data_IF_455649514597
#
_entry.id   IF_455649514597
#
_cell.length_a   1.000
_cell.length_b   1.000
_cell.length_c   1.000
_cell.angle_alpha   90.00
_cell.angle_beta   90.00
_cell.angle_gamma   90.00
#
_symmetry.space_group_name_H-M   'P 1'
#
loop_
_entity.id
_entity.type
_entity.pdbx_description
1 polymer ?
#
# COMPACT_ATOMS: atom_id res chain seq x y z
N UNK A 1 -1.74 10.11 13.38
CA UNK A 1 -2.54 8.87 13.37
C UNK A 1 -3.25 9.76 15.30
N UNK A 2 -2.82 9.21 16.44
CA UNK A 2 -3.42 9.19 17.40
C UNK A 2 -4.16 10.57 17.17
N UNK A 3 -3.54 11.80 17.21
CA UNK A 3 -3.89 13.52 16.95
C UNK A 3 -4.68 13.43 16.22
N UNK A 4 -5.06 13.13 15.29
CA UNK A 4 -6.01 12.88 14.41
C UNK A 4 -7.40 12.21 14.74
N UNK A 5 -7.37 10.93 15.31
CA UNK A 5 -8.55 10.49 15.90
C UNK A 5 -8.67 10.83 17.48
N UNK A 6 -7.76 12.00 18.16
CA UNK A 6 -8.31 12.82 19.03
C UNK A 6 -9.12 13.85 18.77
N UNK A 7 -8.78 14.24 17.43
CA UNK A 7 -9.61 15.58 17.12
C UNK A 7 -11.18 15.90 16.88
N UNK A 8 -10.78 14.38 15.71
CA UNK A 8 -12.41 13.78 15.19
C UNK A 8 -13.16 13.51 16.71
N UNK A 9 -12.32 12.74 17.83
CA UNK A 9 -13.32 12.39 18.97
C UNK A 9 -13.81 13.61 19.72
N UNK A 10 -12.93 15.01 19.91
CA UNK A 10 -12.97 16.13 20.33
C UNK A 10 -14.08 16.81 19.91
N UNK A 11 -14.26 16.51 18.57
CA UNK A 11 -15.30 17.46 17.68
C UNK A 11 -16.97 16.44 17.98
N UNK A 12 -16.93 15.23 18.29
CA UNK A 12 -17.76 14.20 18.88
C UNK A 12 -18.35 14.90 20.11
N UNK A 13 -17.56 15.38 20.84
CA UNK A 13 -17.70 15.80 22.38
C UNK A 13 -17.51 15.04 23.64
N UNK A 14 -16.37 13.88 22.88
CA UNK A 14 -15.65 12.92 23.93
C UNK A 14 -14.53 13.70 24.24
N UNK A 15 -14.62 13.51 25.92
CA UNK A 15 -13.13 13.84 26.47
C UNK A 15 -12.17 13.20 26.40
N UNK A 16 -10.53 12.88 25.52
CA UNK A 16 -9.52 12.41 25.72
C UNK A 16 -8.77 13.59 24.64
N UNK A 17 -7.58 12.92 25.37
CA UNK A 17 -6.51 12.88 24.77
C UNK A 17 -5.42 12.34 24.43
N UNK A 18 -4.49 12.86 24.17
CA UNK A 18 -3.01 12.22 24.00
C UNK A 18 -1.58 12.63 24.57
N UNK A 19 -0.53 11.84 25.44
CA UNK A 19 1.05 12.62 25.39
C UNK A 19 1.95 11.84 24.19
N UNK A 20 2.09 12.82 24.11
CA UNK A 20 3.60 12.36 23.04
C UNK A 20 4.74 12.00 23.78
N UNK A 21 5.64 11.43 23.98
CA UNK A 21 6.72 11.24 24.53
C UNK A 21 7.87 11.35 23.50
N UNK A 22 8.38 12.51 23.45
CA UNK A 22 9.73 13.08 23.13
C UNK A 22 10.92 12.70 23.53
N UNK A 23 11.47 12.49 24.67
CA UNK A 23 12.36 11.81 25.36
C UNK A 23 12.09 11.06 26.21
N UNK A 24 12.30 10.05 25.61
CA UNK A 24 11.97 7.72 25.74
C UNK A 24 13.11 8.06 27.89
N UNK A 25 14.30 8.56 27.58
CA UNK A 25 15.24 8.49 28.18
C UNK A 25 16.39 9.64 28.06
N UNK A 26 16.59 10.46 29.15
CA UNK A 26 15.79 9.94 30.56
C UNK A 26 14.34 10.28 30.45
N UNK A 27 13.67 9.44 31.67
CA UNK A 27 12.48 9.77 31.65
C UNK A 27 11.99 10.35 33.04
N UNK A 28 11.58 12.06 32.10
CA UNK A 28 11.29 13.23 33.30
C UNK A 28 9.99 13.04 34.00
N UNK A 29 9.63 12.69 35.46
CA UNK A 29 8.65 12.39 36.26
C UNK A 29 7.96 14.41 35.89
N UNK A 30 8.53 15.39 36.36
CA UNK A 30 8.28 16.63 36.30
C UNK A 30 7.68 17.44 34.69
N UNK A 31 8.30 16.95 33.85
CA UNK A 31 7.43 17.23 32.26
C UNK A 31 6.46 16.37 32.38
N UNK A 32 6.47 14.89 32.49
CA UNK A 32 5.48 14.26 32.47
C UNK A 32 3.92 14.36 33.26
N UNK A 33 4.17 14.87 34.45
CA UNK A 33 3.33 15.60 35.22
C UNK A 33 2.51 17.03 34.88
N UNK A 34 3.44 17.83 34.45
CA UNK A 34 3.13 18.81 33.94
C UNK A 34 2.19 18.57 32.97
N UNK A 35 1.93 18.12 31.91
CA UNK A 35 1.53 17.89 31.21
C UNK A 35 0.29 17.33 31.10
N UNK A 36 0.09 16.37 32.39
CA UNK A 36 -1.03 15.56 32.60
C UNK A 36 -2.14 16.44 33.39
N UNK A 37 -3.58 16.50 32.47
CA UNK A 37 -4.72 17.05 33.21
C UNK A 37 -5.06 16.00 34.43
N UNK A 38 -5.74 17.14 35.05
CA UNK A 38 -6.12 16.12 36.34
C UNK A 38 -7.62 15.60 36.32
N UNK A 39 -8.04 16.11 35.50
CA UNK A 39 -9.38 15.40 35.08
C UNK A 39 -8.94 13.67 34.23
N UNK A 40 -8.02 13.47 34.10
CA UNK A 40 -7.58 12.34 33.67
C UNK A 40 -7.97 10.83 34.53
N UNK A 41 -8.57 9.85 34.38
CA UNK A 41 -9.08 8.66 35.16
C UNK A 41 -8.99 7.62 34.81
N UNK A 42 -8.47 7.80 33.28
CA UNK A 42 -7.94 6.77 32.51
C UNK A 42 -6.93 6.48 31.17
N UNK A 43 -6.06 5.61 31.47
CA UNK A 43 -4.64 5.93 30.32
C UNK A 43 -4.92 4.63 29.72
N UNK A 44 -4.68 4.49 28.51
CA UNK A 44 -4.23 3.39 27.31
C UNK A 44 -2.39 3.47 27.32
N UNK A 45 -1.36 2.87 27.65
CA UNK A 45 -0.35 3.56 27.24
C UNK A 45 0.34 2.08 25.68
N UNK A 46 0.43 2.85 25.12
CA UNK A 46 0.85 1.90 23.64
C UNK A 46 2.01 1.94 23.30
N UNK A 47 2.93 0.63 23.38
CA UNK A 47 4.07 0.24 22.95
C UNK A 47 4.27 -0.31 21.96
N UNK A 48 5.32 -0.43 21.02
CA UNK A 48 5.74 -0.69 19.82
C UNK A 48 7.27 -1.94 19.77
N UNK A 49 6.65 -2.41 21.07
CA UNK A 49 7.78 -3.87 21.13
C UNK A 49 6.33 -4.67 21.26
N UNK A 50 7.57 -5.78 22.03
CA UNK A 50 6.86 -7.18 22.57
C UNK A 50 8.11 -8.10 23.45
N UNK A 51 7.94 -7.97 24.94
CA UNK A 51 8.67 -8.54 25.79
C UNK A 51 7.88 -9.69 25.81
N UNK A 52 8.19 -10.86 25.52
CA UNK A 52 7.84 -12.05 26.19
C UNK A 52 7.80 -12.61 27.59
N UNK A 53 7.20 -12.84 28.28
CA UNK A 53 6.56 -13.25 29.98
C UNK A 53 7.17 -11.39 31.28
N UNK A 54 7.43 -10.65 30.30
CA UNK A 54 7.44 -9.55 31.38
C UNK A 54 6.04 -9.36 31.60
N UNK A 55 6.12 -8.14 32.73
CA UNK A 55 4.82 -8.15 33.54
C UNK A 55 4.02 -6.90 32.61
N UNK A 56 4.53 -6.26 31.82
CA UNK A 56 4.32 -5.26 30.95
C UNK A 56 5.54 -4.83 29.81
N UNK A 57 4.82 -4.00 29.19
CA UNK A 57 6.46 -3.56 27.91
C UNK A 57 6.43 -1.78 28.65
N UNK A 58 7.97 -1.50 27.94
CA UNK A 58 8.68 -0.74 28.72
C UNK A 58 8.53 0.97 29.12
N UNK A 59 7.58 1.36 27.93
CA UNK A 59 7.10 2.51 27.97
C UNK A 59 5.45 2.46 29.20
N UNK A 60 4.59 1.44 29.31
CA UNK A 60 3.96 1.03 30.38
C UNK A 60 4.30 0.82 31.73
N UNK A 61 5.54 0.16 31.80
CA UNK A 61 5.99 0.27 33.55
C UNK A 61 6.96 1.28 33.91
N UNK A 62 7.24 2.33 32.83
CA UNK A 62 7.81 3.86 33.26
C UNK A 62 6.62 4.90 33.41
N UNK A 63 5.21 4.81 32.70
CA UNK A 63 4.17 5.55 32.92
C UNK A 63 3.85 4.91 34.16
N UNK A 64 3.71 3.48 34.77
CA UNK A 64 3.29 3.17 36.04
C UNK A 64 4.25 3.77 37.25
N UNK A 65 5.34 3.24 37.01
CA UNK A 65 6.71 3.89 37.90
C UNK A 65 6.21 5.20 38.29
N UNK A 66 6.33 6.01 37.17
CA UNK A 66 6.28 7.57 37.14
C UNK A 66 5.34 8.40 37.96
N UNK A 67 4.00 7.40 37.90
CA UNK A 67 2.67 8.27 38.06
C UNK A 67 2.43 7.16 39.57
N UNK A 68 3.51 6.23 39.71
CA UNK A 68 3.32 6.09 41.51
C UNK A 68 4.12 6.92 42.08
N UNK A 69 5.43 7.54 41.52
CA UNK A 69 6.14 8.14 42.41
C UNK A 69 5.49 9.49 42.27
N UNK A 70 5.05 10.21 41.28
CA UNK A 70 3.81 11.03 41.29
C UNK A 70 3.06 11.39 42.51
N UNK A 71 2.19 10.25 42.53
CA UNK A 71 1.24 10.14 43.93
C UNK A 71 2.30 10.09 44.78
N UNK A 72 3.44 9.61 45.28
CA UNK A 72 3.72 9.38 46.70
C UNK A 72 4.18 11.02 46.71
N UNK A 73 4.66 11.63 45.71
CA UNK A 73 4.82 12.90 45.72
C UNK A 73 3.94 14.16 46.27
N UNK A 74 3.05 13.50 46.26
CA UNK A 74 1.14 14.29 46.00
C UNK A 74 1.39 15.66 44.71
N UNK A 75 2.08 14.86 43.97
CA UNK A 75 1.47 15.66 42.31
C UNK A 75 0.61 15.25 41.45
N UNK A 76 -0.41 14.29 42.23
CA UNK A 76 -1.43 13.70 41.45
C UNK A 76 -2.22 13.52 42.67
N UNK A 77 -3.32 13.76 42.79
CA UNK A 77 -4.31 12.89 43.92
C UNK A 77 -4.83 12.02 43.79
N UNK A 78 -4.70 10.79 42.80
CA UNK A 78 -5.43 9.53 42.91
C UNK A 78 -4.52 9.13 41.64
N UNK A 79 -4.23 7.46 41.33
CA UNK A 79 -4.34 6.67 40.48
C UNK A 79 -4.82 6.70 39.45
N UNK A 80 -4.54 7.08 38.58
CA UNK A 80 -5.69 6.75 37.20
C UNK A 80 -5.11 5.59 36.83
N UNK A 81 -6.52 4.50 36.42
CA UNK A 81 -6.59 2.92 35.86
C UNK A 81 -5.39 3.17 34.41
N UNK A 82 -4.26 2.52 34.53
CA UNK A 82 -3.56 2.18 33.58
C UNK A 82 -3.77 1.29 33.00
N UNK A 83 -3.42 0.84 31.52
CA UNK A 83 -3.80 -0.86 30.85
C UNK A 83 -2.52 -0.11 29.69
N UNK A 84 -1.63 -0.77 29.65
CA UNK A 84 -0.59 -1.16 28.73
C UNK A 84 -1.07 -1.92 27.76
N UNK A 85 -0.49 -1.19 25.88
CA UNK A 85 -1.08 -2.32 25.10
C UNK A 85 0.08 -2.12 23.73
N UNK A 86 -0.21 -3.36 23.00
CA UNK A 86 1.10 -3.22 21.95
C UNK A 86 0.20 -3.14 20.21
N UNK A 87 0.81 -2.38 19.50
CA UNK A 87 0.38 -1.92 18.42
C UNK A 87 1.79 -2.00 17.39
N UNK A 88 1.56 -1.97 16.14
CA UNK A 88 2.57 -1.61 15.17
C UNK A 88 3.87 -1.98 14.68
N UNK A 89 3.68 -3.74 15.34
CA UNK A 89 5.11 -4.24 15.47
C UNK A 89 5.72 -4.56 13.40
N UNK A 90 6.54 -5.01 13.66
CA UNK A 90 7.17 -5.12 12.34
C UNK A 90 6.40 -4.15 10.75
N UNK A 91 6.16 -2.78 11.38
CA UNK A 91 4.98 -2.04 10.66
C UNK A 91 3.94 -2.02 10.36
N UNK A 92 2.97 -3.27 10.71
CA UNK A 92 2.31 -3.41 11.09
C UNK A 92 1.33 -2.03 11.10
N UNK A 93 0.13 -1.78 9.98
CA UNK A 93 -0.59 -0.53 9.98
C UNK A 93 -1.06 0.09 11.35
N UNK A 94 -0.71 1.02 11.46
CA UNK A 94 -1.82 1.53 12.59
C UNK A 94 -2.74 2.71 12.41
N UNK A 95 -4.06 2.90 12.39
CA UNK A 95 -4.67 3.98 11.90
C UNK A 95 -5.72 4.62 12.68
N UNK A 96 -6.37 5.98 11.77
CA UNK A 96 -7.18 6.25 13.08
C UNK A 96 -8.33 5.38 13.67
N UNK A 97 -8.88 4.71 13.18
CA UNK A 97 -9.68 3.58 13.89
C UNK A 97 -9.27 2.46 14.72
N UNK A 98 -8.15 2.35 14.50
CA UNK A 98 -7.39 1.17 15.33
C UNK A 98 -6.86 2.18 16.75
N UNK A 99 -6.73 3.70 17.01
CA UNK A 99 -6.91 4.74 17.97
C UNK A 99 -8.07 4.93 18.65
N UNK A 100 -9.55 5.17 17.40
CA UNK A 100 -10.66 5.13 18.16
C UNK A 100 -10.75 3.77 18.74
N UNK A 101 -10.77 2.52 18.01
CA UNK A 101 -10.96 1.17 18.92
C UNK A 101 -10.52 1.55 20.46
N UNK A 102 -9.14 1.88 21.12
CA UNK A 102 -8.51 1.99 21.78
C UNK A 102 -9.39 2.70 22.90
N UNK A 103 -9.60 4.07 22.27
CA UNK A 103 -10.74 4.76 23.20
C UNK A 103 -11.66 4.21 23.57
N UNK A 104 -12.39 3.67 22.80
CA UNK A 104 -13.95 3.25 23.20
C UNK A 104 -13.54 1.99 23.97
N UNK A 105 -12.74 1.57 23.73
CA UNK A 105 -12.61 0.08 24.65
C UNK A 105 -12.03 0.43 26.52
N UNK A 106 -11.86 2.19 26.22
CA UNK A 106 -11.05 2.62 27.36
C UNK A 106 -12.01 3.14 28.29
N UNK A 107 -13.14 3.80 27.28
CA UNK A 107 -14.17 4.41 28.21
C UNK A 107 -15.28 3.31 28.31
N UNK A 108 -15.78 2.02 27.91
CA UNK A 108 -16.41 0.78 28.25
C UNK A 108 -15.48 0.11 29.19
N UNK A 109 -14.27 0.13 29.45
CA UNK A 109 -13.40 -0.65 30.44
C UNK A 109 -13.14 -1.79 29.95
N UNK A 110 -13.01 -2.41 29.01
CA UNK A 110 -12.99 -3.62 27.88
C UNK A 110 -11.53 -3.77 27.62
N UNK A 111 -10.62 -2.72 27.76
CA UNK A 111 -9.23 -3.25 28.09
C UNK A 111 -8.71 -4.18 28.86
N UNK A 112 -8.42 -4.95 28.06
CA UNK A 112 -7.42 -6.17 28.99
C UNK A 112 -5.68 -5.56 29.27
N UNK A 113 -5.36 -6.41 29.97
CA UNK A 113 -3.83 -6.11 30.19
C UNK A 113 -3.08 -6.57 28.77
N UNK A 114 -1.82 -6.04 28.18
CA UNK A 114 -1.08 -6.44 27.46
C UNK A 114 -2.20 -6.65 25.95
N UNK A 115 -2.81 -5.79 25.97
CA UNK A 115 -4.64 -5.71 24.72
C UNK A 115 -3.61 -5.66 23.52
N UNK A 116 -3.46 -6.04 22.10
CA UNK A 116 -2.91 -6.08 21.18
C UNK A 116 -4.03 -4.90 20.15
N UNK A 117 -3.90 -4.14 18.91
CA UNK A 117 -4.27 -3.85 17.62
C UNK A 117 -4.41 -3.78 16.75
N UNK A 118 -4.55 -4.13 15.78
CA UNK A 118 -4.64 -4.28 14.24
C UNK A 118 -4.42 -5.66 13.84
N UNK A 119 -4.34 -6.63 14.81
CA UNK A 119 -4.50 -8.29 14.38
C UNK A 119 -6.04 -8.74 14.86
N UNK A 120 -6.18 -9.99 14.45
CA UNK A 120 -6.77 -11.04 15.13
C UNK A 120 -6.08 -11.87 15.58
N UNK A 121 -6.36 -11.19 17.13
CA UNK A 121 -5.95 -12.77 17.93
C UNK A 121 -7.01 -13.18 18.41
N UNK A 122 -7.10 -14.62 17.52
CA UNK A 122 -8.25 -15.68 17.78
C UNK A 122 -7.63 -16.87 19.16
N UNK A 123 -6.57 -16.63 19.44
CA UNK A 123 -5.79 -17.58 20.39
C UNK A 123 -5.66 -17.06 21.71
N UNK A 124 -5.12 -15.93 22.16
CA UNK A 124 -4.60 -15.71 23.16
C UNK A 124 -6.40 -14.13 23.56
N UNK A 125 -7.03 -13.90 22.65
CA UNK A 125 -7.82 -13.10 22.65
C UNK A 125 -7.69 -11.56 23.37
N UNK A 126 -6.44 -11.02 22.94
CA UNK A 126 -5.93 -9.76 23.35
C UNK A 126 -5.67 -8.64 22.64
N UNK A 127 -6.76 -9.09 21.58
CA UNK A 127 -6.78 -7.84 20.19
C UNK A 127 -8.52 -7.51 20.44
N UNK A 128 -8.06 -5.56 20.54
CA UNK A 128 -9.60 -5.35 20.21
C UNK A 128 -10.25 -4.87 19.45
N UNK A 129 -11.36 -5.02 19.14
CA UNK A 129 -12.32 -4.40 17.84
C UNK A 129 -12.05 -2.95 17.87
N UNK A 130 -12.42 -2.60 16.32
CA UNK A 130 -12.32 -1.60 15.85
C UNK A 130 -13.36 -1.00 14.93
N UNK A 131 -13.86 0.52 14.85
CA UNK A 131 -14.40 0.68 13.20
C UNK A 131 -14.12 0.30 12.30
N UNK A 132 -14.45 -0.83 11.22
CA UNK A 132 -14.34 -1.34 10.34
C UNK A 132 -14.62 0.08 8.83
N UNK A 133 -15.13 1.37 9.45
CA UNK A 133 -15.82 2.37 8.51
C UNK A 133 -14.05 2.84 7.83
N UNK A 134 -14.28 3.18 6.66
CA UNK A 134 -13.44 4.29 5.51
C UNK A 134 -12.62 5.37 6.73
N UNK A 135 -11.61 5.48 6.62
CA UNK A 135 -10.79 6.50 7.45
C UNK A 135 -11.14 7.95 7.17
N UNK A 136 -11.55 9.08 7.69
CA UNK A 136 -11.47 10.30 7.19
C UNK A 136 -10.45 11.11 7.00
N UNK A 137 -10.26 11.64 6.14
CA UNK A 137 -9.46 12.52 5.79
C UNK A 137 -10.25 13.69 4.58
N UNK A 138 -9.83 14.98 4.76
CA UNK A 138 -9.64 16.22 4.48
C UNK A 138 -10.71 15.97 2.91
N UNK A 139 -11.64 16.25 2.38
CA UNK A 139 -11.85 16.11 1.04
C UNK A 139 -11.39 17.24 -0.23
N UNK A 140 -10.49 18.08 0.44
CA UNK A 140 -9.65 18.79 -0.38
C UNK A 140 -8.47 18.16 -0.80
N UNK A 141 -8.20 16.81 -0.23
CA UNK A 141 -7.04 15.96 -0.76
C UNK A 141 -7.09 15.21 -1.46
N UNK A 142 -5.92 15.04 -1.95
CA UNK A 142 -6.21 14.04 -3.09
C UNK A 142 -5.03 13.10 -3.07
N UNK A 143 -5.83 11.49 -2.78
CA UNK A 143 -5.59 10.47 -2.60
C UNK A 143 -4.79 9.74 -3.94
N UNK A 144 -3.57 9.38 -3.62
CA UNK A 144 -3.39 8.48 -5.63
C UNK A 144 -2.66 7.18 -5.21
N UNK A 145 -2.75 6.01 -5.33
CA UNK A 145 -2.30 5.00 -5.82
C UNK A 145 -1.61 4.74 -6.57
N UNK A 146 -0.66 3.69 -7.19
CA UNK A 146 0.09 3.35 -8.23
C UNK A 146 0.44 1.75 -8.03
N UNK A 147 0.31 1.21 -8.66
CA UNK A 147 0.29 -0.09 -8.96
C UNK A 147 1.41 -0.45 -9.59
N UNK A 148 2.42 -0.27 -9.64
CA UNK A 148 3.72 -0.72 -10.19
C UNK A 148 4.61 -1.91 -9.96
N UNK A 149 5.61 -2.67 -11.31
CA UNK A 149 6.23 -3.70 -11.03
C UNK A 149 7.94 -3.41 -10.76
N UNK A 150 8.53 -4.31 -9.73
CA UNK A 150 9.76 -4.18 -9.22
C UNK A 150 10.70 -3.85 -10.62
N UNK A 151 11.84 -2.38 -10.74
CA UNK A 151 12.45 -2.13 -11.72
C UNK A 151 11.41 -1.90 -12.82
N UNK A 152 10.17 -0.94 -13.01
CA UNK A 152 9.39 -0.50 -14.52
C UNK A 152 9.44 1.26 -13.65
N UNK A 153 10.05 1.50 -13.26
CA UNK A 153 10.38 2.96 -12.66
C UNK A 153 9.13 3.92 -12.36
N UNK A 154 7.99 2.81 -11.86
CA UNK A 154 7.03 3.21 -11.04
C UNK A 154 7.10 4.57 -9.79
N UNK A 155 8.14 4.08 -8.54
CA UNK A 155 8.24 4.26 -7.30
C UNK A 155 9.13 5.58 -8.05
N UNK A 156 10.52 5.68 -8.96
CA UNK A 156 11.20 7.04 -9.27
C UNK A 156 10.43 8.09 -9.64
N UNK A 157 9.19 7.52 -10.83
CA UNK A 157 8.33 8.17 -11.37
C UNK A 157 7.53 9.14 -10.35
N UNK A 158 7.13 8.45 -9.31
CA UNK A 158 5.99 9.12 -7.91
C UNK A 158 6.60 9.90 -7.25
N UNK A 159 8.18 9.34 -7.10
CA UNK A 159 9.38 10.46 -6.21
C UNK A 159 9.67 11.65 -7.06
N UNK A 160 9.62 11.98 -8.64
CA UNK A 160 9.71 12.94 -8.84
C UNK A 160 8.49 13.97 -8.82
N UNK A 161 7.70 12.93 -8.98
CA UNK A 161 6.30 13.70 -9.16
C UNK A 161 5.65 14.43 -7.97
N UNK A 162 6.27 14.33 -6.39
CA UNK A 162 6.57 14.57 -5.34
C UNK A 162 6.95 16.20 -5.41
N UNK A 163 8.21 15.54 -5.59
CA UNK A 163 9.06 16.83 -5.97
C UNK A 163 8.59 17.78 -6.79
N UNK A 164 8.40 17.69 -8.29
CA UNK A 164 7.77 18.89 -9.05
C UNK A 164 6.26 19.27 -8.39
N UNK A 165 5.45 18.83 -7.87
CA UNK A 165 3.84 19.48 -6.93
C UNK A 165 4.73 19.78 -6.04
N UNK A 166 5.56 19.44 -5.19
CA UNK A 166 6.46 20.06 -3.52
C UNK A 166 7.15 21.44 -4.23
N UNK A 167 7.90 21.56 -5.13
CA UNK A 167 8.86 22.73 -5.71
C UNK A 167 7.89 23.58 -6.41
N UNK A 168 6.79 23.27 -7.03
CA UNK A 168 6.09 24.60 -7.98
C UNK A 168 4.70 24.70 -7.56
N UNK A 169 4.49 24.29 -6.45
CA UNK A 169 3.02 24.57 -6.14
C UNK A 169 3.14 24.98 -3.98
N UNK A 170 1.76 25.11 -4.46
CA UNK A 170 2.00 25.45 -2.21
C UNK A 170 1.20 24.05 -1.89
N UNK A 171 0.79 22.91 -2.66
CA UNK A 171 0.39 21.40 -2.02
C UNK A 171 1.45 21.41 -1.25
N UNK A 172 1.35 20.80 0.30
CA UNK A 172 2.06 19.86 0.48
C UNK A 172 1.82 18.45 0.19
N UNK A 173 2.87 17.70 -0.17
CA UNK A 173 3.40 16.51 -0.94
C UNK A 173 3.65 15.48 0.59
N UNK A 174 3.05 14.47 0.42
CA UNK A 174 3.40 12.81 0.99
C UNK A 174 3.38 11.53 0.23
N UNK A 175 4.54 11.12 0.54
CA UNK A 175 4.79 9.56 -0.40
C UNK A 175 5.22 8.50 0.29
N UNK A 176 4.58 7.64 0.41
CA UNK A 176 4.59 6.11 1.08
C UNK A 176 4.90 5.23 0.19
N UNK A 177 5.89 3.89 0.08
CA UNK A 177 5.88 2.93 -0.68
C UNK A 177 5.85 1.98 -0.36
N UNK A 178 5.27 1.02 -0.54
CA UNK A 178 5.16 -0.27 -0.21
C UNK A 178 6.20 -1.00 -1.28
N UNK A 179 6.95 -1.98 -1.21
CA UNK A 179 8.07 -2.81 -1.87
C UNK A 179 7.45 -4.48 -1.30
N UNK A 180 7.39 -5.26 -2.43
CA UNK A 180 7.60 -6.63 -2.13
C UNK A 180 8.81 -7.40 -1.93
N UNK A 181 9.00 -8.25 -1.00
CA UNK A 181 10.49 -8.83 -0.78
C UNK A 181 10.96 -9.56 -1.74
N UNK A 182 10.23 -9.59 -2.62
CA UNK A 182 10.51 -10.33 -3.91
C UNK A 182 12.08 -8.86 -4.66
N UNK A 183 13.41 -9.47 -4.84
CA UNK A 183 14.45 -8.43 -5.67
C UNK A 183 13.70 -7.81 -7.12
N UNK A 184 13.02 -8.90 -7.82
CA UNK A 184 12.56 -8.49 -9.19
C UNK A 184 11.16 -9.23 -9.83
N UNK A 185 10.58 -8.21 -9.87
CA UNK A 185 9.47 -8.18 -10.46
C UNK A 185 7.92 -8.56 -9.34
N UNK A 186 8.36 -8.11 -8.27
CA UNK A 186 7.19 -7.67 -7.51
C UNK A 186 6.38 -6.57 -7.41
N UNK A 187 5.51 -6.48 -6.41
CA UNK A 187 4.64 -5.31 -7.05
C UNK A 187 5.27 -4.68 -5.78
N UNK A 188 4.85 -2.86 -6.87
CA UNK A 188 5.16 -2.13 -5.36
C UNK A 188 4.01 -1.27 -5.66
N UNK A 189 3.40 -0.84 -4.25
CA UNK A 189 2.34 0.24 -4.51
C UNK A 189 2.77 1.71 -3.64
N UNK A 190 2.57 2.76 -4.69
CA UNK A 190 2.80 4.06 -3.91
C UNK A 190 1.70 4.64 -3.95
N UNK A 191 1.99 4.95 -2.36
CA UNK A 191 0.60 5.75 -1.89
C UNK A 191 1.41 7.24 -1.78
N UNK A 192 0.33 8.59 -2.33
CA UNK A 192 0.55 9.84 -2.74
C UNK A 192 -0.16 10.12 -2.14
N UNK A 193 -0.44 11.59 -1.69
CA UNK A 193 -1.50 12.33 -0.77
C UNK A 193 -0.58 13.94 -1.30
N UNK A 194 -1.78 14.54 -1.94
CA UNK A 194 -1.68 15.86 -2.00
C UNK A 194 -2.44 16.89 -1.63
N UNK A 195 -2.24 18.53 -0.69
CA UNK A 195 -3.27 18.98 0.26
C UNK A 195 -2.62 20.44 0.01
N UNK A 196 -3.41 21.35 0.38
CA UNK A 196 -3.29 22.58 1.06
C UNK A 196 -2.61 22.74 2.49
N UNK A 197 -2.98 21.60 3.05
CA UNK A 197 -2.60 21.65 4.41
C UNK A 197 -1.76 20.45 4.75
N UNK A 198 -0.49 21.01 5.94
CA UNK A 198 0.27 19.92 6.01
C UNK A 198 -0.55 18.03 6.57
N UNK A 199 -0.12 17.77 5.70
CA UNK A 199 -0.28 15.79 5.93
C UNK A 199 0.38 14.86 6.78
N UNK A 200 -0.55 14.55 7.89
CA UNK A 200 -0.08 14.67 9.32
C UNK A 200 -1.08 12.27 9.06
N UNK A 201 -0.58 11.92 7.80
CA UNK A 201 -1.47 10.65 7.85
C UNK A 201 -0.07 9.91 7.79
N UNK A 202 0.38 8.89 8.65
CA UNK A 202 1.44 7.86 8.50
C UNK A 202 1.03 6.84 8.48
N UNK A 203 -0.33 6.44 7.32
CA UNK A 203 -0.76 5.33 7.31
C UNK A 203 -1.27 5.30 5.88
N UNK A 204 -1.71 3.98 5.46
CA UNK A 204 -1.33 3.39 4.13
C UNK A 204 -3.27 4.46 3.81
N UNK A 205 -2.71 4.89 2.27
CA UNK A 205 -4.96 4.55 1.83
C UNK A 205 -5.27 3.63 1.63
N UNK A 206 -6.71 4.31 2.48
CA UNK A 206 -8.02 2.98 2.16
C UNK A 206 -8.60 3.64 1.00
N UNK A 207 -8.74 4.81 0.57
CA UNK A 207 -9.95 5.13 -0.34
C UNK A 207 -9.07 6.30 -0.78
N UNK A 208 -9.17 6.47 -2.56
CA UNK A 208 -8.28 7.23 -3.55
C UNK A 208 -8.90 7.72 -4.57
N UNK A 209 -8.84 8.96 -4.92
CA UNK A 209 -9.68 9.44 -5.97
C UNK A 209 -8.58 9.43 -7.29
N UNK A 210 -7.58 8.86 -7.06
CA UNK A 210 -6.62 8.00 -8.10
C UNK A 210 -5.82 6.49 -8.01
N UNK A 211 -6.37 5.86 -9.01
CA UNK A 211 -5.85 4.53 -9.17
C UNK A 211 -5.11 4.39 -10.40
N UNK A 212 -3.72 4.00 -10.39
CA UNK A 212 -3.06 3.60 -11.10
C UNK A 212 -2.58 2.41 -11.17
N UNK A 213 -2.71 1.80 -12.69
CA UNK A 213 -2.54 0.18 -12.66
C UNK A 213 -1.46 0.26 -13.81
N UNK A 214 -0.45 -0.05 -13.44
CA UNK A 214 0.80 -0.03 -14.38
C UNK A 214 1.42 -1.35 -15.19
N UNK A 215 0.59 -2.18 -15.04
CA UNK A 215 0.97 -3.53 -15.56
C UNK A 215 -0.64 -4.47 -15.82
N UNK A 216 -1.15 -4.92 -16.43
CA UNK A 216 -2.22 -5.18 -16.47
C UNK A 216 -2.34 -6.45 -16.01
N UNK A 217 -1.96 -7.22 -15.46
CA UNK A 217 -2.51 -8.39 -15.15
C UNK A 217 -2.48 -8.12 -13.64
N UNK A 218 -2.00 -7.24 -13.12
CA UNK A 218 -2.47 -6.74 -11.59
C UNK A 218 -4.02 -6.51 -11.68
N UNK A 219 -4.87 -6.37 -13.02
CA UNK A 219 -6.33 -5.94 -12.43
C UNK A 219 -6.61 -7.44 -12.29
N UNK A 220 -6.14 -8.45 -12.86
CA UNK A 220 -6.96 -10.25 -12.13
C UNK A 220 -6.32 -10.81 -11.02
N UNK A 221 -5.04 -10.23 -10.46
CA UNK A 221 -4.43 -10.79 -9.03
C UNK A 221 -4.79 -9.69 -7.65
N UNK A 222 -5.11 -9.08 -8.14
CA UNK A 222 -5.07 -7.51 -6.53
C UNK A 222 -5.94 -7.37 -6.78
N UNK A 223 -6.28 -6.41 -5.32
CA UNK A 223 -7.57 -5.56 -4.51
C UNK A 223 -6.84 -4.04 -5.17
N UNK A 224 -7.13 -3.62 -6.34
CA UNK A 224 -6.84 -2.06 -6.68
C UNK A 224 -8.12 -1.34 -6.88
N UNK A 225 -8.82 -1.91 -7.29
CA UNK A 225 -10.07 -0.90 -7.69
C UNK A 225 -10.74 -0.93 -6.36
N UNK A 226 -11.05 -1.88 -5.70
CA UNK A 226 -11.63 -1.74 -3.97
C UNK A 226 -10.99 -0.49 -3.50
N UNK A 227 -10.27 -0.15 -3.43
CA UNK A 227 -9.42 1.28 -2.97
C UNK A 227 -9.80 2.36 -3.44
N UNK A 228 -10.87 2.25 -4.42
CA UNK A 228 -10.84 3.74 -5.33
C UNK A 228 -12.22 4.24 -4.42
N UNK A 229 -12.31 5.50 -4.09
CA UNK A 229 -13.35 6.40 -3.48
C UNK A 229 -14.79 6.24 -4.72
N UNK A 230 -15.43 6.86 -4.29
CA UNK A 230 -16.61 7.40 -5.27
C UNK A 230 -16.20 7.84 -6.28
N UNK A 231 -16.53 8.48 -7.52
CA UNK A 231 -16.46 9.25 -8.49
C UNK A 231 -14.53 9.16 -8.57
N UNK A 232 -13.85 8.10 -8.49
CA UNK A 232 -12.71 8.65 -8.55
C UNK A 232 -11.90 8.10 -10.18
N UNK A 233 -10.62 8.13 -10.31
CA UNK A 233 -10.16 8.20 -11.73
C UNK A 233 -9.24 7.03 -11.59
N UNK A 234 -9.54 6.11 -12.73
CA UNK A 234 -8.90 4.48 -12.61
C UNK A 234 -7.89 5.05 -14.09
N UNK A 235 -6.64 4.56 -14.16
CA UNK A 235 -5.59 4.62 -15.11
C UNK A 235 -5.10 3.23 -15.57
N UNK A 236 -5.49 2.63 -16.55
CA UNK A 236 -4.95 1.21 -16.96
C UNK A 236 -3.64 1.15 -17.72
N UNK A 237 -2.84 0.98 -17.78
CA UNK A 237 -2.18 0.34 -18.67
C UNK A 237 -2.34 -1.21 -19.32
N UNK A 238 -2.60 -1.40 -21.00
CA UNK A 238 -3.07 -2.07 -21.71
C UNK A 238 -3.13 -1.90 -22.97
N UNK A 239 -3.13 -3.47 -23.52
CA UNK A 239 -2.71 -3.74 -25.06
C UNK A 239 -4.39 -3.67 -25.48
N UNK A 240 -4.88 -3.13 -24.76
CA UNK A 240 -6.79 -2.95 -25.16
C UNK A 240 -6.91 -1.41 -25.59
N UNK A 241 -7.59 -1.22 -26.03
CA UNK A 241 -8.23 0.10 -25.87
C UNK A 241 -9.19 0.36 -25.49
N UNK A 242 -10.22 1.64 -25.57
CA UNK A 242 -11.26 1.88 -24.48
C UNK A 242 -12.39 1.33 -25.69
N UNK A 243 -12.54 0.64 -26.47
CA UNK A 243 -13.68 -0.26 -26.68
C UNK A 243 -13.53 -2.08 -26.27
N UNK A 244 -12.68 -2.50 -26.58
CA UNK A 244 -11.89 -3.56 -26.02
C UNK A 244 -11.58 -3.88 -24.46
N UNK A 245 -11.07 -2.75 -23.73
CA UNK A 245 -10.50 -3.08 -22.41
C UNK A 245 -11.75 -3.79 -21.54
N UNK A 246 -13.20 -3.33 -21.66
CA UNK A 246 -14.48 -3.32 -20.75
C UNK A 246 -14.25 -5.27 -20.94
N UNK A 247 -14.43 -5.97 -21.64
CA UNK A 247 -14.65 -7.01 -21.67
C UNK A 247 -13.34 -8.21 -21.38
N UNK A 248 -12.05 -7.34 -20.95
CA UNK A 248 -11.06 -7.50 -20.28
C UNK A 248 -10.94 -7.75 -18.92
N UNK A 249 -12.12 -7.16 -18.13
CA UNK A 249 -11.83 -6.81 -17.18
C UNK A 249 -12.38 -7.67 -16.23
N UNK A 250 -12.75 -8.14 -15.10
CA UNK A 250 -12.90 -9.27 -14.11
C UNK A 250 -14.43 -8.59 -13.96
N UNK A 251 -15.17 -9.53 -13.42
CA UNK A 251 -16.99 -9.32 -12.83
C UNK A 251 -16.86 -8.52 -11.72
N UNK A 252 -16.15 -8.65 -10.82
CA UNK A 252 -15.48 -7.70 -9.40
C UNK A 252 -15.12 -6.63 -9.92
N UNK A 253 -14.10 -6.09 -10.60
CA UNK A 253 -13.97 -5.40 -11.05
C UNK A 253 -14.97 -4.34 -11.69
N UNK A 254 -15.42 -4.43 -12.70
CA UNK A 254 -16.87 -4.03 -13.88
C UNK A 254 -18.05 -3.23 -12.47
N UNK A 255 -18.14 -4.66 -11.56
CA UNK A 255 -19.23 -4.37 -10.41
C UNK A 255 -18.50 -2.76 -9.84
N UNK A 256 -17.02 -2.61 -9.54
CA UNK A 256 -16.73 -2.07 -8.45
C UNK A 256 -16.52 -0.39 -8.97
N UNK A 257 -16.57 -0.28 -10.35
CA UNK A 257 -16.28 0.63 -11.94
C UNK A 257 -17.95 1.51 -11.73
N UNK A 258 -18.77 0.40 -11.20
CA UNK A 258 -20.28 0.81 -12.11
C UNK A 258 -20.25 1.72 -10.79
N UNK A 259 -20.89 0.74 -9.82
CA UNK A 259 -21.05 0.74 -8.03
C UNK A 259 -20.80 2.34 -7.55
N UNK A 260 -19.07 2.52 -7.82
CA UNK A 260 -18.52 3.77 -7.63
C UNK A 260 -18.62 4.89 -8.47
N UNK A 261 -19.25 4.78 -9.67
CA UNK A 261 -19.56 5.50 -10.57
C UNK A 261 -17.68 6.12 -10.82
N UNK A 262 -17.13 5.21 -11.06
CA UNK A 262 -15.45 5.41 -11.48
C UNK A 262 -15.25 6.08 -12.54
N UNK A 263 -13.95 6.78 -12.86
CA UNK A 263 -13.50 7.17 -14.30
C UNK A 263 -12.71 6.45 -15.21
N UNK A 264 -12.98 5.28 -16.13
CA UNK A 264 -11.61 4.77 -16.66
C UNK A 264 -11.54 5.24 -17.98
N UNK A 265 -10.25 5.38 -17.50
CA UNK A 265 -8.84 5.72 -18.88
C UNK A 265 -8.11 4.48 -18.74
N UNK A 266 -7.67 4.57 -20.45
CA UNK A 266 -6.87 3.36 -20.63
C UNK A 266 -5.80 3.62 -21.53
N UNK A 267 -4.43 3.33 -21.37
CA UNK A 267 -3.69 3.61 -22.53
C UNK A 267 -2.57 2.46 -22.61
N UNK A 268 -1.98 2.12 -24.08
CA UNK A 268 -0.76 1.37 -24.15
C UNK A 268 0.57 1.94 -23.98
N UNK A 269 0.98 2.01 -22.77
CA UNK A 269 2.09 3.10 -22.40
C UNK A 269 3.66 1.99 -23.57
N UNK A 270 3.16 0.71 -22.99
CA UNK A 270 4.44 0.26 -23.87
C UNK A 270 4.65 0.23 -25.42
N UNK A 271 3.48 0.51 -26.46
CA UNK A 271 3.66 1.08 -27.59
C UNK A 271 4.27 2.67 -27.51
N UNK A 272 3.56 3.13 -26.75
CA UNK A 272 4.14 4.84 -27.03
C UNK A 272 5.37 4.33 -26.50
N UNK A 273 6.14 3.87 -25.58
CA UNK A 273 7.06 3.98 -24.93
C UNK A 273 8.27 3.60 -26.39
N UNK A 274 7.94 2.32 -27.01
CA UNK A 274 8.47 1.70 -28.12
C UNK A 274 8.45 2.86 -29.17
N UNK A 275 7.27 3.32 -29.71
CA UNK A 275 7.49 4.22 -31.12
C UNK A 275 8.07 6.02 -30.51
N UNK A 276 8.35 6.09 -29.48
CA UNK A 276 8.95 7.00 -28.66
C UNK A 276 10.74 6.96 -29.13
N UNK A 277 10.91 5.74 -29.05
CA UNK A 277 12.77 5.49 -28.81
C UNK A 277 12.80 4.91 -27.30
N UNK A 278 12.34 4.93 -25.99
CA UNK A 278 11.80 4.85 -24.88
C UNK A 278 12.00 3.34 -24.36
N UNK A 279 12.19 2.32 -25.48
CA UNK A 279 12.28 0.70 -25.15
C UNK A 279 10.84 0.47 -24.34
N UNK A 280 10.69 -0.44 -23.20
CA UNK A 280 10.09 -0.74 -22.69
C UNK A 280 10.02 0.25 -21.04
N UNK A 281 10.18 1.31 -21.39
CA UNK A 281 10.30 2.22 -19.94
C UNK A 281 9.11 3.25 -20.18
N UNK A 282 7.74 2.56 -19.47
CA UNK A 282 6.66 2.95 -19.24
C UNK A 282 6.61 4.59 -18.10
N UNK A 283 7.52 4.83 -17.59
CA UNK A 283 7.45 5.99 -16.72
C UNK A 283 7.05 7.06 -16.97
N UNK A 284 7.83 7.80 -18.08
CA UNK A 284 7.48 8.85 -18.46
C UNK A 284 5.93 9.05 -18.72
N UNK A 285 5.53 8.42 -19.70
CA UNK A 285 3.74 8.02 -20.44
C UNK A 285 2.80 8.02 -18.89
N UNK A 286 3.11 6.95 -18.34
CA UNK A 286 2.71 7.39 -17.06
C UNK A 286 2.33 8.02 -16.39
N UNK A 287 3.42 8.87 -15.84
CA UNK A 287 3.29 10.06 -15.18
C UNK A 287 2.83 11.19 -16.13
N UNK A 288 2.77 11.60 -17.05
CA UNK A 288 2.47 12.46 -17.94
C UNK A 288 0.50 11.95 -18.14
N UNK A 289 0.56 10.92 -18.21
CA UNK A 289 -1.12 10.42 -18.03
C UNK A 289 -1.77 10.94 -16.45
N UNK A 290 -0.88 10.52 -15.64
CA UNK A 290 -1.28 10.88 -14.16
C UNK A 290 -1.50 12.57 -13.85
N UNK A 291 -0.67 13.49 -14.40
CA UNK A 291 -0.86 14.65 -14.52
C UNK A 291 -1.72 15.35 -14.87
N UNK A 292 -2.03 14.84 -16.61
CA UNK A 292 -3.66 15.14 -17.37
C UNK A 292 -4.50 14.73 -16.78
N UNK A 293 -5.06 13.86 -15.35
CA UNK A 293 -6.10 13.44 -15.23
C UNK A 293 -6.33 13.71 -13.48
N UNK A 294 -5.27 13.96 -12.58
CA UNK A 294 -5.45 14.15 -11.66
C UNK A 294 -5.66 16.12 -10.92
N UNK A 295 -5.88 16.84 -12.15
CA UNK A 295 -6.38 17.97 -12.12
C UNK A 295 -5.57 18.81 -10.92
N UNK A 296 -4.34 17.94 -10.16
CA UNK A 296 -3.82 19.16 -9.63
C UNK A 296 -3.63 20.28 -9.69
N UNK A 297 -2.77 20.60 -11.05
CA UNK A 297 -2.90 21.80 -11.61
C UNK A 297 -3.17 21.54 -12.94
N UNK A 298 -3.28 23.17 -13.32
CA UNK A 298 -3.49 22.96 -15.03
C UNK A 298 -2.72 22.14 -15.77
N UNK A 299 -3.20 21.64 -16.76
CA UNK A 299 -2.28 20.29 -17.70
C UNK A 299 -1.23 20.98 -18.45
N UNK A 300 -0.95 22.41 -19.38
CA UNK A 300 -0.13 23.13 -19.78
C UNK A 300 1.14 22.79 -18.74
N UNK A 301 0.55 23.87 -17.09
CA UNK A 301 2.33 23.97 -16.60
C UNK A 301 2.28 22.42 -16.12
N UNK A 302 1.34 21.84 -15.68
CA UNK A 302 1.81 20.15 -15.48
C UNK A 302 2.88 20.23 -16.93
N UNK A 303 2.64 19.38 -17.97
CA UNK A 303 3.06 19.42 -18.88
C UNK A 303 4.71 20.18 -18.76
N UNK A 304 4.96 21.00 -18.95
CA UNK A 304 5.56 22.74 -19.07
C UNK A 304 6.90 22.02 -17.67
N UNK A 305 6.38 21.82 -16.80
CA UNK A 305 7.14 21.43 -15.77
C UNK A 305 7.51 20.06 -15.59
N UNK A 306 7.17 19.64 -16.33
CA UNK A 306 7.26 18.20 -16.78
C UNK A 306 8.43 17.86 -17.53
N UNK A 307 8.64 18.76 -18.70
CA UNK A 307 9.29 19.16 -20.09
C UNK A 307 10.74 19.57 -19.10
N UNK A 308 10.33 20.56 -18.43
CA UNK A 308 11.68 21.10 -17.68
C UNK A 308 12.43 19.76 -16.85
N UNK A 309 11.50 19.12 -16.11
CA UNK A 309 12.36 18.19 -15.18
C UNK A 309 12.77 16.95 -16.24
N UNK A 310 12.49 16.79 -17.22
CA UNK A 310 13.09 16.16 -18.07
C UNK A 310 14.33 15.86 -18.47
N UNK A 311 14.28 17.87 -18.92
CA UNK A 311 15.37 18.13 -19.13
C UNK A 311 16.72 18.31 -18.41
N UNK A 312 15.92 18.59 -16.87
CA UNK A 312 17.02 18.15 -15.86
C UNK A 312 17.60 17.32 -15.46
N UNK A 313 16.50 15.86 -15.43
CA UNK A 313 17.29 14.76 -15.19
C UNK A 313 18.11 14.33 -16.27
N UNK A 314 17.73 14.08 -17.73
CA UNK A 314 18.26 13.74 -18.53
C UNK A 314 19.11 14.34 -19.73
N UNK A 315 19.36 15.71 -19.29
CA UNK A 315 20.01 16.14 -20.47
C UNK A 315 21.85 15.50 -20.50
N UNK A 316 22.52 15.00 -19.27
CA UNK A 316 23.44 14.17 -19.30
C UNK A 316 23.87 12.91 -20.09
N UNK A 317 22.52 12.34 -20.85
CA UNK A 317 22.42 11.30 -21.34
C UNK A 317 21.99 11.52 -22.73
N UNK A 318 22.33 12.82 -22.66
CA UNK A 318 21.76 13.38 -24.29
C UNK A 318 20.97 13.59 -25.08
N UNK A 319 20.80 14.75 -25.97
CA UNK A 319 19.60 15.31 -26.88
C UNK A 319 18.50 14.30 -27.31
N UNK A 320 18.98 13.31 -28.08
CA UNK A 320 17.99 12.24 -28.24
C UNK A 320 16.98 11.77 -27.46
N UNK A 321 17.45 11.16 -25.77
CA UNK A 321 16.81 10.93 -24.89
C UNK A 321 15.74 11.86 -24.46
N UNK A 322 16.45 13.01 -24.18
CA UNK A 322 15.38 14.10 -24.25
C UNK A 322 14.02 14.43 -25.09
N UNK A 323 14.50 14.21 -25.91
CA UNK A 323 13.44 14.22 -27.33
C UNK A 323 12.83 13.47 -27.18
N UNK A 324 12.80 12.31 -27.32
CA UNK A 324 12.54 11.07 -26.99
C UNK A 324 11.40 11.10 -25.82
N UNK A 325 11.12 11.57 -24.72
CA UNK A 325 10.96 11.66 -23.24
C UNK A 325 9.61 12.73 -23.98
N UNK A 326 10.23 13.90 -24.33
CA UNK A 326 9.26 15.04 -25.13
C UNK A 326 8.63 14.39 -25.96
N UNK A 327 8.61 13.59 -26.90
CA UNK A 327 7.51 12.75 -27.58
C UNK A 327 6.59 11.87 -26.81
N UNK A 328 7.36 10.97 -25.85
CA UNK A 328 6.52 10.30 -25.34
C UNK A 328 5.36 11.23 -24.44
N UNK A 329 5.81 12.07 -24.14
CA UNK A 329 4.70 13.17 -23.60
C UNK A 329 3.58 13.21 -24.29
N UNK A 330 3.90 14.03 -25.38
CA UNK A 330 3.17 14.53 -26.62
C UNK A 330 2.05 13.21 -26.74
N UNK A 331 2.53 12.11 -27.12
CA UNK A 331 1.97 11.10 -27.82
C UNK A 331 1.10 10.26 -26.62
N UNK A 332 1.12 10.60 -25.41
CA UNK A 332 0.65 10.06 -24.11
C UNK A 332 -0.71 10.77 -24.13
N UNK A 333 -0.66 12.34 -23.96
CA UNK A 333 -2.06 12.99 -24.30
C UNK A 333 -3.05 12.82 -25.57
N UNK A 334 -2.40 12.51 -26.46
CA UNK A 334 -2.65 12.37 -27.95
C UNK A 334 -3.65 10.61 -27.72
N UNK A 335 -3.40 9.77 -26.73
CA UNK A 335 -3.38 8.50 -27.14
C UNK A 335 -4.32 8.19 -25.90
N UNK A 336 -4.34 9.03 -25.06
CA UNK A 336 -5.17 8.78 -23.86
C UNK A 336 -6.59 8.83 -23.80
N UNK A 337 -7.21 7.53 -23.83
CA UNK A 337 -8.84 7.15 -24.07
C UNK A 337 -9.17 7.29 -23.16
N UNK A 338 -10.72 7.68 -22.52
CA UNK A 338 -11.90 7.49 -22.06
C UNK A 338 -12.33 6.32 -22.32
N UNK A 339 -12.94 5.09 -20.94
CA UNK A 339 -13.69 4.07 -21.31
C UNK A 339 -15.23 4.41 -21.56
N UNK A 340 -16.22 4.24 -22.41
CA UNK A 340 -17.89 4.53 -21.83
C UNK A 340 -18.12 2.37 -21.18
N UNK A 341 -18.26 3.36 -20.08
CA UNK A 341 -18.58 2.99 -18.85
C UNK A 341 -20.37 1.99 -18.84
N UNK A 342 -20.44 0.92 -19.23
CA UNK A 342 -22.17 0.33 -19.73
C UNK A 342 -22.56 0.00 -17.86
N UNK A 343 -23.91 0.39 -17.76
CA UNK A 343 -24.89 0.30 -16.95
C UNK A 343 -24.65 -1.03 -16.17
N UNK A 344 -24.63 -2.01 -16.73
CA UNK A 344 -23.91 -3.69 -16.37
C UNK A 344 -23.20 -3.84 -16.38
N UNK A 345 -22.94 -5.41 -15.46
CA UNK A 345 -21.84 -6.09 -15.30
C UNK A 345 -22.06 -7.04 -17.02
N UNK A 346 -20.82 -7.31 -17.64
CA UNK A 346 -20.86 -8.02 -18.43
C UNK A 346 -20.04 -8.54 -18.70
N UNK A 347 -19.03 -9.10 -18.13
CA UNK A 347 -17.79 -10.13 -17.91
C UNK A 347 -18.72 -11.37 -17.02
N UNK A 348 -18.51 -12.92 -17.52
CA UNK A 348 -19.01 -13.71 -17.22
C UNK A 348 -17.49 -14.10 -16.50
N UNK A 349 -16.15 -13.80 -16.45
CA UNK A 349 -15.38 -14.04 -15.37
C UNK A 349 -14.46 -13.64 -14.12
N UNK A 350 -14.42 -14.51 -13.28
CA UNK A 350 -14.11 -13.69 -12.04
C UNK A 350 -12.29 -13.65 -12.05
N UNK A 351 -11.70 -13.25 -11.00
CA UNK A 351 -10.63 -13.45 -10.64
C UNK A 351 -9.81 -14.39 -10.76
N UNK A 352 -8.84 -15.56 -10.88
CA UNK A 352 -8.51 -16.94 -10.81
C UNK A 352 -7.86 -16.91 -9.89
N UNK A 353 -8.12 -17.97 -9.13
CA UNK A 353 -7.41 -18.60 -8.01
C UNK A 353 -5.67 -18.29 -7.98
N UNK A 354 -5.08 -17.35 -6.68
CA UNK A 354 -4.02 -17.20 -6.88
C UNK A 354 -2.64 -18.40 -6.66
N UNK A 355 -3.15 -19.36 -6.29
CA UNK A 355 -2.56 -20.89 -6.43
C UNK A 355 -3.43 -21.83 -6.55
N UNK A 356 -3.01 -22.88 -7.33
CA UNK A 356 -3.89 -24.25 -7.45
C UNK A 356 -4.29 -24.93 -6.09
N UNK A 357 -5.34 -25.59 -6.72
CA UNK A 357 -6.29 -26.30 -5.78
C UNK A 357 -5.61 -27.78 -5.17
N UNK A 358 -4.88 -27.90 -5.87
CA UNK A 358 -3.52 -29.04 -5.96
C UNK A 358 -2.70 -28.63 -4.39
N UNK A 359 -2.46 -27.68 -4.23
CA UNK A 359 -1.59 -27.27 -3.21
C UNK A 359 -1.85 -27.25 -1.79
N UNK A 360 -0.99 -27.65 -0.68
CA UNK A 360 -1.07 -28.06 0.13
C UNK A 360 -1.97 -27.10 1.15
N UNK A 361 -2.58 -27.50 2.31
CA UNK A 361 -3.45 -26.21 3.16
C UNK A 361 -2.94 -25.51 3.39
N UNK A 362 -1.84 -25.16 4.10
CA UNK A 362 -1.18 -24.48 3.78
C UNK A 362 -1.31 -22.92 3.23
N UNK A 363 -0.81 -23.67 1.84
CA UNK A 363 -0.14 -23.24 0.59
C UNK A 363 -1.30 -22.29 0.75
N UNK A 364 -2.63 -22.90 0.38
CA UNK A 364 -4.12 -22.36 -0.34
C UNK A 364 -4.78 -21.44 1.20
N UNK A 365 -4.57 -21.56 2.23
CA UNK A 365 -5.08 -21.29 3.34
C UNK A 365 -4.65 -19.73 3.77
N UNK A 366 -3.29 -19.77 3.56
CA UNK A 366 -2.08 -18.99 4.25
C UNK A 366 -1.31 -18.09 3.28
N UNK A 367 -0.68 -18.91 2.70
CA UNK A 367 0.35 -18.38 1.05
C UNK A 367 -0.73 -17.77 0.10
N UNK A 368 -1.91 -18.24 -0.50
CA UNK A 368 -2.26 -17.56 -1.55
C UNK A 368 -3.25 -16.17 -0.70
N UNK A 369 -3.83 -16.43 0.47
CA UNK A 369 -3.80 -14.87 1.23
C UNK A 369 -3.11 -13.71 1.39
N UNK A 370 -1.65 -14.19 1.21
CA UNK A 370 -0.76 -13.14 1.66
C UNK A 370 -0.26 -13.22 0.24
N UNK A 371 -0.02 -13.78 -0.91
CA UNK A 371 0.24 -13.61 -2.72
C UNK A 371 -0.96 -12.75 -3.06
N UNK A 372 -2.17 -13.13 -2.34
CA UNK A 372 -3.54 -11.73 -2.72
C UNK A 372 -2.75 -10.35 -2.37
N UNK A 373 -2.62 -10.09 -1.38
CA UNK A 373 -1.79 -9.01 -0.44
C UNK A 373 -2.94 -8.78 0.58
N UNK A 374 -3.38 -9.76 1.39
CA UNK A 374 -4.54 -9.96 2.46
C UNK A 374 -4.03 -10.22 3.42
N UNK A 375 -3.03 -10.08 3.61
CA UNK A 375 -1.89 -11.53 5.09
C UNK A 375 -2.30 -10.37 5.87
N UNK A 376 -2.95 -9.58 6.31
CA UNK A 376 -3.49 -8.62 7.39
C UNK A 376 -4.79 -9.50 7.93
N UNK A 377 -5.22 -10.18 7.32
CA UNK A 377 -6.92 -10.62 7.34
C UNK A 377 -6.49 -11.74 8.36
N UNK A 378 -5.30 -12.46 7.85
CA UNK A 378 -4.84 -13.92 8.69
C UNK A 378 -4.92 -13.60 10.35
N UNK A 379 -6.06 -14.65 11.11
CA UNK A 379 -5.70 -14.14 12.48
C UNK A 379 -4.75 -15.18 13.02
N UNK A 380 -3.78 -14.74 14.08
CA UNK A 380 -3.14 -15.34 15.09
C UNK A 380 -2.78 -16.92 14.75
N UNK A 381 -3.97 -17.75 14.84
CA UNK A 381 -3.88 -19.10 14.29
C UNK A 381 -3.98 -19.88 13.22
N UNK A 382 -3.79 -19.02 12.45
CA UNK A 382 -3.62 -19.26 10.95
C UNK A 382 -1.49 -19.22 11.10
N UNK A 383 -0.84 -19.27 11.80
CA UNK A 383 0.73 -18.88 11.89
C UNK A 383 1.23 -20.15 13.01
N UNK A 384 2.05 -21.01 12.11
CA UNK A 384 2.68 -21.70 13.56
C UNK A 384 3.52 -21.42 14.64
N UNK A 385 3.59 -21.73 16.24
CA UNK A 385 3.98 -21.04 16.70
C UNK A 385 5.19 -20.56 16.89
N UNK A 386 6.04 -21.30 16.44
CA UNK A 386 6.87 -20.76 15.75
C UNK A 386 8.10 -20.36 15.01
N UNK A 387 6.94 -20.46 14.11
CA UNK A 387 7.59 -19.98 12.35
C UNK A 387 7.87 -20.90 11.74
N UNK A 388 7.77 -21.99 11.49
CA UNK A 388 7.94 -22.94 10.37
C UNK A 388 7.25 -22.94 9.36
N UNK A 389 7.91 -22.89 8.19
CA UNK A 389 7.08 -22.88 6.59
C UNK A 389 7.46 -24.24 5.80
N UNK A 390 6.46 -25.14 5.18
CA UNK A 390 6.81 -25.91 4.97
C UNK A 390 7.51 -25.74 3.29
N UNK A 391 8.59 -26.65 3.35
CA UNK A 391 9.29 -26.19 1.55
C UNK A 391 8.61 -26.45 0.37
N UNK A 392 9.42 -26.44 -0.70
CA UNK A 392 8.82 -26.06 -2.11
C UNK A 392 7.60 -25.86 -1.96
N UNK A 393 7.36 -24.03 -1.68
CA UNK A 393 5.88 -23.69 -1.82
C UNK A 393 6.00 -22.86 -2.85
N UNK A 394 7.03 -22.74 -3.39
CA UNK A 394 7.48 -21.50 -5.19
C UNK A 394 7.18 -22.13 -6.03
N UNK A 395 6.71 -23.18 -6.03
CA UNK A 395 6.14 -24.51 -7.47
C UNK A 395 4.40 -23.83 -7.66
N UNK A 396 4.24 -23.24 -6.39
CA UNK A 396 2.59 -23.18 -6.42
C UNK A 396 2.24 -21.49 -6.76
N UNK A 397 3.24 -20.71 -6.92
CA UNK A 397 3.07 -19.09 -7.06
C UNK A 397 3.21 -18.60 -8.44
N UNK A 398 3.35 -19.73 -9.66
CA UNK A 398 3.36 -19.50 -11.35
C UNK A 398 3.23 -17.97 -11.46
N UNK A 399 3.96 -17.37 -10.98
CA UNK A 399 3.88 -15.72 -10.91
C UNK A 399 4.07 -15.30 -12.51
N UNK A 400 4.38 -15.70 -13.41
CA UNK A 400 4.25 -15.08 -15.07
C UNK A 400 4.17 -14.30 -15.56
N UNK A 401 5.66 -13.14 -14.77
CA UNK A 401 5.61 -12.13 -15.57
C UNK A 401 7.15 -11.70 -16.27
N UNK A 402 7.71 -12.75 -16.84
CA UNK A 402 8.30 -12.62 -18.00
C UNK A 402 7.58 -12.13 -19.14
N UNK A 403 8.41 -10.71 -20.22
CA UNK A 403 7.63 -10.34 -20.60
C UNK A 403 7.75 -11.10 -22.20
N UNK A 404 8.97 -12.04 -21.93
CA UNK A 404 9.59 -13.04 -23.23
C UNK A 404 9.93 -14.14 -22.37
N UNK A 405 9.63 -15.43 -23.77
CA UNK A 405 10.05 -16.67 -23.27
C UNK A 405 10.66 -17.57 -24.00
N UNK A 406 11.99 -17.90 -23.88
CA UNK A 406 12.48 -18.78 -24.59
C UNK A 406 11.55 -19.80 -25.51
N UNK A 407 11.81 -19.80 -27.13
CA UNK A 407 11.02 -20.86 -27.72
C UNK A 407 12.24 -22.13 -28.05
N UNK A 408 11.83 -23.88 -28.02
CA UNK A 408 12.85 -24.11 -28.01
C UNK A 408 12.72 -24.73 -29.75
N UNK A 409 13.58 -24.43 -30.24
CA UNK A 409 13.97 -25.55 -31.69
C UNK A 409 14.52 -26.72 -31.71
N UNK A 410 14.07 -27.71 -31.94
CA UNK A 410 14.30 -29.26 -32.03
C UNK A 410 15.32 -29.34 -33.06
N UNK A 411 15.23 -28.71 -34.21
CA UNK A 411 16.41 -28.90 -35.46
C UNK A 411 17.88 -28.32 -35.05
N UNK A 412 17.79 -27.13 -33.92
CA UNK A 412 19.14 -26.45 -33.66
C UNK A 412 19.44 -27.57 -32.36
N UNK A 413 18.91 -27.97 -31.35
CA UNK A 413 19.18 -28.25 -30.26
C UNK A 413 19.90 -29.62 -30.11
N UNK A 414 21.17 -29.32 -29.88
CA UNK A 414 22.09 -30.22 -29.76
C UNK A 414 22.10 -31.39 -28.22
N UNK A 415 21.03 -30.78 -27.94
CA UNK A 415 20.76 -32.03 -26.22
C UNK A 415 21.99 -32.04 -25.05
N UNK A 416 22.46 -30.76 -25.37
CA UNK A 416 23.59 -30.26 -24.31
C UNK A 416 23.18 -29.94 -23.01
N UNK A 417 22.47 -29.47 -22.73
CA UNK A 417 21.11 -29.47 -21.25
C UNK A 417 22.00 -27.98 -20.70
N UNK A 418 22.81 -27.00 -21.42
CA UNK A 418 23.42 -26.08 -21.09
C UNK A 418 22.15 -24.59 -21.10
N UNK A 419 21.15 -24.54 -21.56
CA UNK A 419 20.01 -24.10 -21.26
C UNK A 419 19.23 -24.33 -19.64
N UNK A 420 19.67 -25.81 -19.44
CA UNK A 420 19.07 -26.08 -18.06
C UNK A 420 19.81 -25.73 -16.89
N UNK A 421 21.39 -25.90 -17.00
CA UNK A 421 21.90 -25.36 -16.14
C UNK A 421 22.27 -23.69 -15.55
N UNK A 422 22.21 -22.78 -17.00
CA UNK A 422 22.25 -21.57 -16.83
C UNK A 422 21.17 -21.15 -16.47
N UNK A 423 19.90 -21.55 -16.01
CA UNK A 423 18.55 -21.23 -16.21
C UNK A 423 18.51 -20.77 -14.18
N UNK A 424 18.92 -19.56 -13.91
CA UNK A 424 18.74 -19.26 -12.96
C UNK A 424 17.41 -19.25 -11.75
N UNK A 425 16.56 -19.92 -12.60
CA UNK A 425 15.30 -20.18 -11.49
C UNK A 425 14.35 -21.66 -12.11
N UNK A 426 15.54 -22.52 -12.59
CA UNK A 426 14.79 -24.02 -12.96
C UNK A 426 13.67 -23.73 -13.55
N UNK A 427 13.28 -22.75 -14.64
CA UNK A 427 12.08 -22.73 -15.68
C UNK A 427 11.79 -23.52 -16.64
N UNK A 428 13.46 -23.71 -17.02
CA UNK A 428 13.68 -24.86 -18.07
C UNK A 428 14.29 -26.19 -17.79
N UNK A 429 14.26 -27.04 -18.13
CA UNK A 429 14.54 -28.49 -18.12
C UNK A 429 14.57 -29.75 -18.93
N UNK A 430 15.15 -30.60 -18.74
CA UNK A 430 15.32 -31.42 -19.37
C UNK A 430 14.87 -32.86 -19.26
N UNK A 431 13.88 -33.61 -20.01
CA UNK A 431 13.52 -34.77 -19.49
C UNK A 431 13.70 -35.42 -20.69
N UNK A 432 14.29 -36.95 -20.41
CA UNK A 432 14.48 -38.14 -21.05
C UNK A 432 13.00 -38.81 -21.01
N UNK A 433 12.90 -39.02 -22.10
CA UNK A 433 11.75 -40.22 -22.27
C UNK A 433 12.49 -41.84 -22.78
N UNK A 434 11.80 -43.03 -22.61
CA UNK A 434 11.88 -44.20 -23.40
C UNK A 434 11.26 -44.16 -24.26
N UNK A 435 11.80 -44.58 -25.84
CA UNK A 435 11.08 -44.70 -26.79
C UNK A 435 9.69 -45.82 -26.49
N UNK A 436 8.64 -45.21 -27.01
CA UNK A 436 7.08 -45.37 -26.84
C UNK A 436 7.10 -47.10 -27.13
#
# INVERSE_FOLDING_TARGET
TLTQAVDELLALGKKVGVISVHLYRPFSLEHFVDVLPQSVTRIAVLDRTKEPGAIGEPLYLDVVATLQQALQQQKIAQMPMIVGGRYGLSSKEFTPNHAKGIYQALAENQLIPSFTIGICDDVTHRSISYPSQAISEPKTRIRALFYGLGSDGTVSANKNTLKIIGENTELHSQGYFVYDSKKSGGVTISHLRFDHQPIEAPYLIDQAEFIACHQFEFIQKLDMVEQAAHGATVLINSPYDNEQIWDHLPQEVQQIIIERQLKLYVINAVTIARQAGLNNRLNTVMQTAFFALSQLMPVNDAIEHLKQAIEKSYSKRGPSIVAANHNAVDATLANLQQVCIPDQVTSTTTRPAIVSEHAPDLVQKVTAVMLAGKGDQLPVSAFPVDGHWPTATSQWEKRNIAHEIPVWEQDLCTQCNICTLVCPHSAIRAKAVDEA
#
